data_IF_248102090708
#
_entry.id   IF_248102090708
#
_cell.length_a   1.000
_cell.length_b   1.000
_cell.length_c   1.000
_cell.angle_alpha   90.00
_cell.angle_beta   90.00
_cell.angle_gamma   90.00
#
_symmetry.space_group_name_H-M   'P 1'
#
loop_
_entity.id
_entity.type
_entity.pdbx_description
1 polymer ?
#
# COMPACT_ATOMS: atom_id res chain seq x y z
N UNK A 1 38.29 18.03 -29.90
CA UNK A 1 38.45 16.79 -29.07
C UNK A 1 38.02 16.69 -28.28
N UNK A 2 38.91 17.46 -27.11
CA UNK A 2 38.69 17.20 -25.69
C UNK A 2 37.31 17.74 -25.53
N UNK A 3 36.70 19.02 -25.81
CA UNK A 3 35.57 19.52 -25.50
C UNK A 3 34.37 18.77 -25.18
N UNK A 4 34.48 17.56 -26.41
CA UNK A 4 33.05 16.92 -26.39
C UNK A 4 33.24 15.99 -25.31
N UNK A 5 34.35 15.38 -24.86
CA UNK A 5 35.35 14.24 -23.53
C UNK A 5 34.08 15.07 -22.36
N UNK A 6 34.57 16.52 -22.04
CA UNK A 6 34.28 17.34 -21.02
C UNK A 6 32.95 17.42 -20.86
N UNK A 7 31.83 17.61 -22.18
CA UNK A 7 30.64 17.83 -22.12
C UNK A 7 30.22 16.36 -21.77
N UNK A 8 30.44 15.42 -22.23
CA UNK A 8 30.05 13.78 -21.97
C UNK A 8 29.87 13.82 -20.12
N UNK A 9 31.78 13.50 -19.94
CA UNK A 9 32.14 13.61 -18.56
C UNK A 9 31.01 14.71 -17.57
N UNK A 10 30.53 15.56 -17.99
CA UNK A 10 29.39 16.75 -16.79
C UNK A 10 28.57 16.11 -17.09
N UNK A 11 28.12 15.73 -18.29
CA UNK A 11 26.29 14.81 -18.66
C UNK A 11 26.12 13.76 -17.63
N UNK A 12 27.45 13.05 -17.59
CA UNK A 12 27.25 11.79 -16.66
C UNK A 12 27.28 12.27 -15.32
N UNK A 13 27.82 12.87 -14.93
CA UNK A 13 27.77 13.73 -13.18
C UNK A 13 26.45 14.27 -13.10
N UNK A 14 25.71 14.58 -13.93
CA UNK A 14 24.54 15.68 -14.09
C UNK A 14 23.48 14.29 -13.99
N UNK A 15 23.33 13.31 -14.73
CA UNK A 15 22.81 12.19 -14.83
C UNK A 15 22.55 11.43 -13.37
N UNK A 16 24.43 11.31 -12.91
CA UNK A 16 24.42 10.45 -11.66
C UNK A 16 23.59 11.09 -10.20
N UNK A 17 23.94 12.19 -10.15
CA UNK A 17 23.63 13.55 -9.25
C UNK A 17 21.73 13.73 -9.53
N UNK A 18 21.52 13.23 -10.63
CA UNK A 18 20.10 14.00 -11.20
C UNK A 18 18.82 12.73 -10.13
N UNK A 19 19.56 11.46 -10.84
CA UNK A 19 18.93 10.22 -10.47
C UNK A 19 19.06 10.10 -8.96
N UNK A 20 20.40 10.35 -8.11
CA UNK A 20 20.60 10.02 -7.10
C UNK A 20 19.18 10.91 -5.88
N UNK A 21 19.30 12.64 -6.68
CA UNK A 21 18.42 13.96 -5.93
C UNK A 21 16.91 13.13 -6.35
N UNK A 22 16.75 12.23 -7.09
CA UNK A 22 15.11 11.90 -7.32
C UNK A 22 15.02 11.01 -6.48
N UNK A 23 15.84 10.12 -6.41
CA UNK A 23 15.19 9.14 -5.19
C UNK A 23 15.13 9.32 -3.54
N UNK A 24 16.02 10.37 -3.56
CA UNK A 24 15.92 11.28 -1.89
C UNK A 24 14.59 12.28 -2.08
N UNK A 25 14.34 12.78 -3.23
CA UNK A 25 13.20 13.38 -3.12
C UNK A 25 11.94 12.76 -3.21
N UNK A 26 11.78 12.34 -4.32
CA UNK A 26 10.36 11.30 -4.60
C UNK A 26 10.04 10.45 -3.43
N UNK A 27 11.08 10.01 -2.62
CA UNK A 27 11.03 9.05 -1.58
C UNK A 27 11.20 7.46 -2.17
N UNK A 28 11.83 6.53 -1.90
CA UNK A 28 11.71 5.44 -2.14
C UNK A 28 10.26 4.99 -1.36
N UNK A 29 9.16 4.96 -2.88
CA UNK A 29 7.74 4.87 -2.44
C UNK A 29 7.67 4.16 -1.08
N UNK A 30 7.06 5.00 0.18
CA UNK A 30 7.37 5.40 1.30
C UNK A 30 7.23 3.14 2.04
N UNK A 31 7.93 3.12 2.29
CA UNK A 31 7.82 1.09 2.88
C UNK A 31 6.84 1.40 4.08
N UNK A 32 5.90 0.89 3.25
CA UNK A 32 4.34 0.29 4.14
C UNK A 32 4.91 -0.24 4.89
N UNK A 33 4.77 0.25 6.37
CA UNK A 33 4.43 -0.78 7.33
C UNK A 33 3.64 -2.30 6.81
N UNK A 34 5.03 -3.43 6.94
CA UNK A 34 4.13 -4.57 6.37
C UNK A 34 2.89 -4.53 6.80
N UNK A 35 2.28 -4.71 5.76
CA UNK A 35 0.63 -4.82 5.65
C UNK A 35 0.89 -6.60 6.56
N UNK A 36 -0.27 -6.30 7.40
CA UNK A 36 -0.88 -7.21 8.33
C UNK A 36 -1.36 -8.11 7.73
N UNK A 37 -0.50 -9.52 7.84
CA UNK A 37 -0.64 -10.39 6.80
C UNK A 37 -2.69 -10.82 6.75
N UNK A 38 -2.93 -10.82 5.13
CA UNK A 38 -4.15 -11.06 5.07
C UNK A 38 -5.38 -11.65 5.41
N UNK A 39 -4.95 -12.82 6.16
CA UNK A 39 -5.39 -13.39 7.51
C UNK A 39 -6.01 -12.43 8.51
N UNK A 40 -4.74 -11.70 9.11
CA UNK A 40 -5.12 -10.76 10.14
C UNK A 40 -6.22 -9.67 10.19
N UNK A 41 -5.87 -9.26 8.81
CA UNK A 41 -7.43 -8.20 8.52
C UNK A 41 -9.04 -8.36 8.76
N UNK A 42 -9.06 -9.92 8.02
CA UNK A 42 -10.50 -10.67 7.85
C UNK A 42 -10.51 -10.73 9.33
N UNK A 43 -9.80 -11.40 10.73
CA UNK A 43 -9.93 -11.84 12.13
C UNK A 43 -10.10 -10.12 12.39
N UNK A 44 -9.80 -9.07 12.09
CA UNK A 44 -9.91 -7.51 13.02
C UNK A 44 -11.08 -7.21 12.54
N UNK A 45 -11.50 -7.16 11.06
CA UNK A 45 -12.61 -6.71 10.84
C UNK A 45 -14.17 -7.58 11.26
N UNK A 46 -14.07 -9.05 11.61
CA UNK A 46 -14.76 -9.70 11.97
C UNK A 46 -14.69 -9.39 13.56
N UNK A 47 -13.98 -9.04 14.03
CA UNK A 47 -13.92 -8.62 15.76
C UNK A 47 -14.58 -7.03 16.09
N UNK A 48 -14.34 -6.07 14.60
CA UNK A 48 -15.05 -5.07 14.59
C UNK A 48 -16.35 -5.03 14.60
N UNK A 49 -16.97 -6.68 13.79
CA UNK A 49 -18.01 -6.26 13.37
C UNK A 49 -19.04 -6.53 14.86
N UNK A 50 -18.20 -7.67 15.55
CA UNK A 50 -19.04 -8.02 16.37
C UNK A 50 -18.78 -7.18 17.48
N UNK A 51 -18.09 -5.93 18.09
CA UNK A 51 -17.83 -5.29 19.20
C UNK A 51 -18.79 -3.63 18.43
N UNK A 52 -18.80 -3.95 17.02
CA UNK A 52 -20.05 -3.09 16.09
C UNK A 52 -18.72 -1.27 16.24
N UNK A 53 -17.48 -1.27 15.90
CA UNK A 53 -16.67 -0.48 15.71
C UNK A 53 -16.42 -0.25 14.57
N UNK A 54 -17.34 0.04 13.61
CA UNK A 54 -17.18 -0.11 11.76
C UNK A 54 -16.27 0.96 11.48
N UNK A 55 -15.33 1.74 12.76
CA UNK A 55 -14.28 2.46 12.08
C UNK A 55 -13.03 2.15 11.92
N UNK A 56 -12.92 0.89 12.66
CA UNK A 56 -11.99 0.06 12.87
C UNK A 56 -11.95 -1.06 11.61
N UNK A 57 -13.04 -1.41 10.65
CA UNK A 57 -12.87 -1.96 9.50
C UNK A 57 -11.71 -1.48 8.51
N UNK A 58 -10.92 -1.96 8.24
CA UNK A 58 -10.27 -2.00 6.83
C UNK A 58 -10.01 -3.15 5.89
N UNK A 59 -9.61 -2.76 4.36
CA UNK A 59 -9.24 -3.70 3.44
C UNK A 59 -8.16 -3.33 2.78
N UNK A 60 -7.60 -4.32 2.28
CA UNK A 60 -6.36 -4.41 1.56
C UNK A 60 -7.05 -4.19 -0.31
N UNK A 61 -6.20 -3.30 -0.82
CA UNK A 61 -6.83 -2.42 -2.08
C UNK A 61 -5.73 -3.73 -3.03
N UNK A 62 -6.43 -3.81 -4.38
CA UNK A 62 -6.39 -4.82 -5.55
C UNK A 62 -5.86 -3.81 -6.50
N UNK A 63 -4.96 -3.71 -7.58
CA UNK A 63 -5.58 -3.04 -9.16
C UNK A 63 -6.96 -2.98 -9.34
N UNK A 64 -7.57 -1.84 -9.18
CA UNK A 64 -9.04 -1.64 -9.55
C UNK A 64 -9.88 -2.32 -8.10
N UNK A 65 -9.94 -1.86 -7.21
CA UNK A 65 -10.54 -2.62 -6.26
C UNK A 65 -10.48 -2.90 -4.63
N UNK A 66 -11.44 -3.53 -4.07
CA UNK A 66 -10.77 -3.83 -2.74
C UNK A 66 -10.78 -5.19 -3.12
N UNK A 67 -9.64 -6.05 -2.39
CA UNK A 67 -9.90 -7.67 -2.31
C UNK A 67 -11.20 -8.46 -1.65
N UNK A 68 -11.77 -8.70 -2.83
CA UNK A 68 -12.98 -9.53 -3.01
C UNK A 68 -13.58 -10.28 -1.56
N UNK A 69 -12.57 -11.40 -1.72
CA UNK A 69 -12.86 -12.46 -0.01
C UNK A 69 -12.88 -11.52 1.18
N UNK A 70 -11.70 -10.59 1.81
CA UNK A 70 -12.20 -9.81 2.77
C UNK A 70 -13.42 -9.22 2.52
N UNK A 71 -14.19 -8.53 1.64
CA UNK A 71 -15.17 -8.21 1.68
C UNK A 71 -16.68 -9.38 1.45
N UNK A 72 -15.93 -9.68 0.99
CA UNK A 72 -17.46 -11.69 1.45
C UNK A 72 -17.71 -11.68 2.74
N UNK A 73 -16.11 -11.88 3.41
CA UNK A 73 -15.60 -12.95 4.31
C UNK A 73 -16.80 -11.50 5.65
N UNK A 74 -16.57 -10.15 5.38
CA UNK A 74 -17.04 -9.16 5.94
C UNK A 74 -18.75 -9.28 6.15
N UNK A 75 -19.39 -9.07 4.73
CA UNK A 75 -20.87 -9.81 4.23
C UNK A 75 -21.39 -10.23 5.52
N UNK A 76 -20.79 -11.71 5.42
CA UNK A 76 -20.82 -13.05 5.34
C UNK A 76 -21.05 -12.77 7.42
N UNK A 77 -20.19 -12.30 8.41
CA UNK A 77 -20.24 -11.73 9.35
C UNK A 77 -21.36 -10.51 9.60
N UNK A 78 -21.51 -9.88 8.93
CA UNK A 78 -22.95 -8.64 9.20
C UNK A 78 -23.93 -9.59 9.08
N UNK A 79 -24.07 -10.24 8.34
CA UNK A 79 -25.54 -11.17 8.02
C UNK A 79 -26.01 -12.01 9.09
N UNK A 80 -24.40 -12.70 9.58
CA UNK A 80 -24.97 -13.64 10.87
C UNK A 80 -24.67 -12.86 12.14
N UNK A 81 -24.60 -11.41 12.11
CA UNK A 81 -24.79 -10.41 13.45
C UNK A 81 -26.36 -10.53 13.41
N UNK A 82 -26.78 -9.87 11.70
CA UNK A 82 -27.88 -9.18 12.11
C UNK A 82 -29.13 -9.76 12.05
N UNK A 83 -28.73 -11.57 11.83
CA UNK A 83 -30.00 -12.80 12.09
C UNK A 83 -30.20 -12.90 13.41
N UNK A 84 -28.57 -12.68 14.04
CA UNK A 84 -28.67 -13.32 15.54
C UNK A 84 -29.21 -11.97 16.48
N UNK A 85 -29.69 -11.03 15.84
CA UNK A 85 -30.60 -9.91 16.48
C UNK A 85 -31.71 -9.64 16.39
#
# INVERSE_FOLDING_TARGET
MLSWIVLIVVLVALVILGTWAWGTIFGRGEVLPPLDEPRSVMASNRRAVEEGDFRAIAFEVVPRGYRQDQVDDLLAALEAKLRAR
#
